data_IF_809859411409
#
_entry.id   IF_809859411409
#
_cell.length_a   1.000
_cell.length_b   1.000
_cell.length_c   1.000
_cell.angle_alpha   90.00
_cell.angle_beta   90.00
_cell.angle_gamma   90.00
#
_symmetry.space_group_name_H-M   'P 1'
#
loop_
_entity.id
_entity.type
_entity.pdbx_description
1 polymer ?
#
# COMPACT_ATOMS: atom_id res chain seq x y z
N UNK A 1 7.32 -14.70 -4.96
CA UNK A 1 5.55 -14.68 -5.29
C UNK A 1 5.27 -13.40 -6.12
N UNK A 2 5.96 -12.27 -5.70
CA UNK A 2 6.04 -10.65 -6.56
C UNK A 2 6.06 -11.55 -8.38
N UNK A 3 7.23 -11.99 -8.63
CA UNK A 3 7.26 -11.90 -10.15
C UNK A 3 6.35 -13.63 -10.45
N UNK A 4 5.83 -13.99 -9.96
CA UNK A 4 4.05 -14.36 -10.61
C UNK A 4 3.06 -13.72 -10.51
N UNK A 5 2.89 -12.65 -9.57
CA UNK A 5 2.15 -11.70 -9.62
C UNK A 5 2.22 -10.99 -10.68
N UNK A 6 3.24 -10.58 -11.50
CA UNK A 6 3.42 -9.90 -12.29
C UNK A 6 3.13 -10.25 -13.44
N UNK A 7 2.58 -11.28 -13.28
CA UNK A 7 1.63 -12.13 -14.58
C UNK A 7 0.26 -12.02 -15.01
N UNK A 8 -0.48 -11.52 -13.32
CA UNK A 8 -1.89 -11.50 -13.35
C UNK A 8 -1.81 -10.30 -13.59
N UNK A 9 -3.29 -10.39 -14.30
CA UNK A 9 -4.37 -9.47 -14.88
C UNK A 9 -4.69 -8.08 -14.14
N UNK A 10 -4.98 -8.27 -13.13
CA UNK A 10 -4.88 -7.37 -11.79
C UNK A 10 -4.17 -6.65 -11.29
N UNK A 11 -2.84 -7.27 -10.87
CA UNK A 11 -1.80 -6.80 -10.20
C UNK A 11 -0.75 -6.59 -11.48
N UNK A 12 -0.55 -7.37 -12.32
CA UNK A 12 0.40 -7.71 -13.27
C UNK A 12 1.42 -6.24 -12.89
N UNK A 13 0.92 -5.32 -13.26
CA UNK A 13 1.78 -4.14 -13.51
C UNK A 13 2.72 -3.18 -12.70
N UNK A 14 1.70 -3.25 -11.20
CA UNK A 14 2.12 -2.63 -9.91
C UNK A 14 3.23 -4.13 -9.56
N UNK A 15 2.92 -5.23 -9.44
CA UNK A 15 3.68 -6.34 -9.25
C UNK A 15 5.31 -6.54 -10.01
N UNK A 16 4.86 -5.94 -11.03
CA UNK A 16 6.36 -5.24 -12.17
C UNK A 16 7.17 -4.70 -11.97
N UNK A 17 6.59 -3.05 -11.47
CA UNK A 17 7.36 -2.47 -10.68
C UNK A 17 7.71 -2.49 -9.11
N UNK A 18 7.41 -3.08 -8.79
CA UNK A 18 7.72 -3.55 -7.41
C UNK A 18 8.90 -4.85 -7.76
N UNK A 19 9.42 -5.71 -8.70
CA UNK A 19 9.94 -6.26 -9.21
C UNK A 19 11.07 -5.87 -9.69
N UNK A 20 10.55 -4.81 -10.55
CA UNK A 20 12.01 -3.67 -11.03
C UNK A 20 12.54 -2.61 -10.18
N UNK A 21 12.23 -2.73 -8.84
CA UNK A 21 12.62 -2.26 -7.66
C UNK A 21 12.45 -1.01 -7.91
N UNK A 22 11.75 -0.88 -9.10
CA UNK A 22 10.96 0.81 -8.91
C UNK A 22 10.32 1.31 -7.64
N UNK A 23 9.54 0.43 -6.89
CA UNK A 23 8.44 0.38 -5.82
C UNK A 23 9.34 -0.33 -4.42
N UNK A 24 10.41 -1.15 -4.72
CA UNK A 24 10.62 -2.68 -3.61
C UNK A 24 11.75 -1.29 -2.58
N UNK A 25 10.87 -1.86 -1.11
CA UNK A 25 11.67 -1.26 -0.50
C UNK A 25 11.94 -2.79 0.89
N UNK A 26 11.25 -3.91 0.51
CA UNK A 26 11.75 -4.65 1.31
C UNK A 26 10.00 -4.87 2.34
N UNK A 27 9.83 -6.26 3.18
CA UNK A 27 9.13 -6.36 4.03
C UNK A 27 9.29 -5.51 5.29
N UNK A 28 8.28 -4.13 5.42
CA UNK A 28 8.17 -3.58 6.97
C UNK A 28 7.68 -5.27 7.85
N UNK A 29 9.20 -5.01 8.75
CA UNK A 29 8.45 -6.17 10.27
C UNK A 29 7.83 -5.56 11.25
N UNK A 30 6.83 -5.91 11.70
CA UNK A 30 5.90 -5.46 12.87
C UNK A 30 6.84 -5.56 14.10
N UNK A 31 5.59 -5.29 15.38
CA UNK A 31 6.71 -5.41 16.59
C UNK A 31 6.06 -6.67 17.40
N UNK A 32 5.81 -7.51 16.52
CA UNK A 32 5.43 -9.05 17.23
C UNK A 32 5.98 -10.55 16.28
N UNK A 33 6.35 -11.49 17.00
CA UNK A 33 6.78 -12.53 16.02
C UNK A 33 6.77 -13.63 16.80
N UNK A 34 5.67 -14.50 16.28
CA UNK A 34 5.07 -15.74 17.36
C UNK A 34 5.89 -16.77 16.90
N UNK A 35 7.27 -16.58 16.24
CA UNK A 35 8.29 -17.79 15.79
C UNK A 35 7.84 -19.04 15.28
N UNK A 36 6.57 -19.04 14.64
CA UNK A 36 5.50 -20.17 14.12
C UNK A 36 5.25 -20.09 12.60
N UNK A 37 4.74 -18.81 12.22
CA UNK A 37 4.18 -18.63 11.34
C UNK A 37 4.81 -16.91 10.81
N UNK A 38 5.02 -17.23 9.71
CA UNK A 38 5.64 -15.68 8.53
C UNK A 38 3.70 -14.77 8.51
N UNK A 39 3.87 -13.21 8.47
CA UNK A 39 2.47 -12.87 7.82
C UNK A 39 1.69 -13.67 7.05
N UNK A 40 0.32 -13.18 6.76
CA UNK A 40 -0.26 -13.92 6.04
C UNK A 40 -0.14 -13.00 4.66
N UNK A 41 0.36 -13.64 3.59
CA UNK A 41 0.31 -13.25 2.40
C UNK A 41 0.66 -14.45 1.34
N UNK A 42 0.38 -13.86 -0.03
CA UNK A 42 -0.29 -14.31 -1.62
C UNK A 42 1.14 -15.61 -1.03
N UNK A 43 0.66 -17.07 -1.20
CA UNK A 43 1.24 -18.41 -2.02
C UNK A 43 1.55 -18.24 -3.52
N UNK A 44 0.69 -18.13 -4.17
CA UNK A 44 0.16 -18.48 -5.56
C UNK A 44 -0.26 -17.56 -6.39
N UNK A 45 -0.31 -17.28 -7.34
CA UNK A 45 -1.33 -16.83 -8.05
C UNK A 45 -2.48 -16.98 -8.10
N UNK A 46 -3.50 -16.19 -8.02
CA UNK A 46 -4.80 -16.60 -8.64
C UNK A 46 -5.71 -15.56 -9.51
N UNK A 47 -6.05 -15.81 -10.72
CA UNK A 47 -7.05 -14.97 -11.32
C UNK A 47 -8.47 -15.07 -10.85
N UNK A 48 -9.23 -13.82 -11.42
CA UNK A 48 -10.56 -13.79 -10.59
C UNK A 48 -11.23 -15.20 -11.40
N UNK A 49 -11.06 -15.62 -12.28
CA UNK A 49 -12.15 -16.69 -12.87
C UNK A 49 -11.75 -18.19 -12.04
N UNK A 50 -10.48 -18.16 -11.17
CA UNK A 50 -10.13 -19.37 -10.31
C UNK A 50 -11.19 -19.76 -9.30
N UNK A 51 -11.47 -18.77 -8.66
CA UNK A 51 -12.22 -18.08 -7.22
C UNK A 51 -13.56 -17.78 -7.49
N UNK A 52 -13.99 -18.42 -6.31
CA UNK A 52 -15.56 -17.30 -6.09
C UNK A 52 -15.25 -16.02 -5.99
N UNK A 53 -16.34 -15.49 -6.15
CA UNK A 53 -16.32 -13.85 -5.69
C UNK A 53 -16.15 -13.62 -3.96
N UNK A 54 -16.75 -14.51 -2.97
CA UNK A 54 -15.72 -13.93 -1.89
C UNK A 54 -14.46 -14.44 -1.64
N UNK A 55 -14.15 -15.87 -2.06
CA UNK A 55 -12.52 -16.27 -1.81
C UNK A 55 -11.75 -15.02 -2.97
N UNK A 56 -11.83 -14.40 -3.86
CA UNK A 56 -12.01 -13.28 -4.82
C UNK A 56 -11.23 -12.29 -3.64
N UNK A 57 -12.92 -11.74 -3.11
CA UNK A 57 -12.53 -10.84 -2.28
C UNK A 57 -11.28 -10.36 -1.42
N UNK A 58 -11.73 -11.54 -0.68
CA UNK A 58 -10.46 -12.19 0.36
C UNK A 58 -8.89 -12.00 -0.16
N UNK A 59 -8.67 -12.80 -1.06
CA UNK A 59 -7.56 -13.15 -1.94
C UNK A 59 -7.01 -11.98 -2.61
N UNK A 60 -7.73 -10.80 -2.73
CA UNK A 60 -7.46 -9.58 -3.17
C UNK A 60 -7.19 -8.34 -2.67
N UNK A 61 -7.71 -8.25 -1.64
CA UNK A 61 -7.00 -7.68 -0.33
C UNK A 61 -5.86 -8.02 0.40
N UNK A 62 -6.06 -9.48 0.56
CA UNK A 62 -4.59 -9.90 1.08
C UNK A 62 -3.26 -9.61 -0.02
N UNK A 63 -3.29 -9.75 -1.49
CA UNK A 63 -2.70 -9.60 -2.28
C UNK A 63 -2.53 -8.16 -2.34
N UNK A 64 -3.11 -7.53 -2.62
CA UNK A 64 -3.25 -5.83 -2.15
C UNK A 64 -2.08 -5.35 -0.99
N UNK A 65 -2.50 -5.78 -0.24
CA UNK A 65 -2.26 -5.27 1.68
C UNK A 65 -0.63 -5.88 1.19
N UNK A 66 -0.51 -7.28 0.67
CA UNK A 66 0.93 -7.83 1.09
C UNK A 66 2.13 -6.94 -0.15
N UNK A 67 1.49 -6.31 -1.24
CA UNK A 67 2.18 -5.80 -2.16
C UNK A 67 2.95 -4.24 -1.62
N UNK A 68 1.35 -3.89 -0.71
CA UNK A 68 1.87 -2.54 -0.73
C UNK A 68 2.82 -2.80 0.82
N UNK A 69 2.82 -3.52 1.91
CA UNK A 69 3.49 -3.81 2.53
C UNK A 69 5.56 -3.79 2.27
N UNK A 70 5.60 -4.21 1.37
CA UNK A 70 7.16 -4.08 0.39
C UNK A 70 7.14 -3.17 -0.04
N UNK A 71 6.11 -2.22 -0.52
CA UNK A 71 6.47 -0.97 -1.33
C UNK A 71 7.06 0.08 -0.51
N UNK A 72 7.22 1.28 -1.23
CA UNK A 72 7.55 2.58 -0.53
C UNK A 72 6.25 3.44 -0.21
N UNK A 73 6.93 3.96 0.73
CA UNK A 73 6.07 5.17 1.87
C UNK A 73 5.04 5.88 0.90
N UNK A 74 4.00 6.35 0.97
CA UNK A 74 3.16 7.67 -0.13
C UNK A 74 4.11 8.70 0.62
N UNK A 75 4.47 10.05 -0.12
CA UNK A 75 4.86 10.88 0.13
C UNK A 75 4.00 12.27 -0.16
N UNK A 76 4.17 12.68 0.87
CA UNK A 76 2.86 13.38 1.36
C UNK A 76 3.75 14.49 1.83
N UNK A 77 3.05 16.23 0.92
CA UNK A 77 3.72 17.70 1.26
C UNK A 77 2.40 18.40 2.04
N UNK A 78 3.10 18.57 3.42
CA UNK A 78 2.27 19.25 4.60
C UNK A 78 2.64 20.48 4.24
N UNK A 79 1.72 21.75 4.16
CA UNK A 79 1.75 23.36 4.45
C UNK A 79 1.44 23.85 5.41
N UNK A 80 1.71 24.34 6.69
CA UNK A 80 1.07 24.89 7.51
C UNK A 80 0.77 26.31 7.43
N UNK A 81 0.00 27.50 7.60
CA UNK A 81 0.20 28.74 7.82
C UNK A 81 -0.46 29.15 8.99
N UNK A 82 0.42 29.86 9.70
CA UNK A 82 -0.02 30.41 11.46
C UNK A 82 -0.53 31.92 11.06
N UNK A 83 -0.97 32.40 11.52
CA UNK A 83 -1.37 33.76 11.42
C UNK A 83 -1.87 34.76 12.90
N UNK A 84 -1.74 35.51 13.25
CA UNK A 84 -2.25 36.29 14.36
C UNK A 84 -2.99 37.43 14.11
N UNK A 85 -3.55 37.79 14.40
CA UNK A 85 -5.19 38.97 13.95
C UNK A 85 -5.15 39.37 15.71
N UNK A 86 -5.35 40.67 16.10
CA UNK A 86 -5.17 41.21 17.22
C UNK A 86 -5.08 40.19 18.62
N UNK A 87 -3.82 39.58 18.78
CA UNK A 87 -3.57 38.97 19.85
C UNK A 87 -4.14 37.61 19.61
N UNK A 88 -4.63 37.47 18.46
CA UNK A 88 -5.32 35.73 18.47
C UNK A 88 -4.52 34.97 17.70
N UNK A 89 -4.02 33.68 17.86
CA UNK A 89 -3.50 32.90 16.88
C UNK A 89 -4.45 31.77 15.81
N UNK A 90 -4.50 32.24 14.60
CA UNK A 90 -5.12 31.16 13.50
C UNK A 90 -4.11 29.98 12.79
N UNK A 91 -4.66 28.99 13.06
CA UNK A 91 -3.82 27.90 11.83
C UNK A 91 -4.41 27.21 10.74
N UNK A 92 -3.58 27.08 9.36
CA UNK A 92 -4.66 26.33 8.89
C UNK A 92 -3.46 25.79 8.13
N UNK A 93 -3.82 24.58 7.23
CA UNK A 93 -3.22 23.03 7.31
C UNK A 93 -4.09 22.72 5.76
N UNK A 94 -2.85 22.28 4.92
CA UNK A 94 -3.26 21.78 3.98
C UNK A 94 -2.42 20.62 3.42
N UNK A 95 -2.52 19.63 2.45
CA UNK A 95 -1.86 18.56 2.22
C UNK A 95 -1.67 17.81 0.88
N UNK A 96 -0.89 17.91 0.38
CA UNK A 96 -0.51 17.51 -1.59
C UNK A 96 0.15 16.19 -1.32
N UNK A 97 -0.65 15.06 -2.49
CA UNK A 97 0.34 14.01 -2.37
C UNK A 97 0.91 14.07 -3.24
N UNK A 98 2.17 13.71 -3.03
CA UNK A 98 3.40 14.29 -4.57
C UNK A 98 4.09 12.86 -4.95
N UNK A 99 3.96 11.46 -4.70
CA UNK A 99 3.90 10.37 -4.74
C UNK A 99 2.77 9.42 -3.81
N UNK A 100 1.58 8.57 -4.55
CA UNK A 100 0.85 7.65 -4.09
C UNK A 100 1.53 6.15 -3.42
N UNK A 101 3.02 6.25 -4.35
CA UNK A 101 3.65 5.26 -3.81
C UNK A 101 2.85 3.55 -3.91
N UNK A 102 2.60 3.07 -2.37
CA UNK A 102 1.99 2.20 -1.60
C UNK A 102 0.43 2.36 -2.13
N UNK A 103 0.13 3.44 -1.62
CA UNK A 103 -1.45 3.63 -1.78
C UNK A 103 -2.17 3.63 -3.27
N UNK A 104 -1.69 3.44 -4.05
CA UNK A 104 -2.44 3.05 -5.68
C UNK A 104 -2.62 1.35 -5.57
N UNK A 105 -1.82 0.81 -5.04
CA UNK A 105 -2.34 -0.28 -4.67
C UNK A 105 -3.70 -0.66 -3.68
N UNK A 106 -3.46 -0.41 -2.76
CA UNK A 106 -4.26 -0.45 -1.62
C UNK A 106 -4.99 0.94 -1.08
N UNK A 107 -5.35 1.21 -1.95
CA UNK A 107 -6.57 2.40 -1.94
C UNK A 107 -7.36 2.40 -0.62
N UNK A 108 -7.80 1.71 -0.36
CA UNK A 108 -8.94 1.56 1.12
C UNK A 108 -8.55 2.19 2.29
N UNK A 109 -7.16 2.53 2.25
CA UNK A 109 -6.55 3.34 3.38
C UNK A 109 -6.81 5.28 2.89
N UNK A 110 -7.99 5.42 4.09
CA UNK A 110 -7.77 6.88 3.70
C UNK A 110 -6.97 7.58 4.49
N UNK A 111 -6.26 8.50 3.72
CA UNK A 111 -5.14 9.49 4.61
C UNK A 111 -6.31 10.96 5.20
N UNK A 112 -6.68 10.14 6.52
CA UNK A 112 -7.28 11.92 7.15
C UNK A 112 -6.56 12.55 8.07
#
# INVERSE_FOLDING_TARGET
IVSRLSNNSEFGDYAGRVQSRELWVGPKHGKHDDKAHPPIHPVKNAERAMLTNDEWRIYDILTRHFLATISKDAELAETQVKVEMGGEWFNARGVSIERLNWLEVFHWDKQQ
#
